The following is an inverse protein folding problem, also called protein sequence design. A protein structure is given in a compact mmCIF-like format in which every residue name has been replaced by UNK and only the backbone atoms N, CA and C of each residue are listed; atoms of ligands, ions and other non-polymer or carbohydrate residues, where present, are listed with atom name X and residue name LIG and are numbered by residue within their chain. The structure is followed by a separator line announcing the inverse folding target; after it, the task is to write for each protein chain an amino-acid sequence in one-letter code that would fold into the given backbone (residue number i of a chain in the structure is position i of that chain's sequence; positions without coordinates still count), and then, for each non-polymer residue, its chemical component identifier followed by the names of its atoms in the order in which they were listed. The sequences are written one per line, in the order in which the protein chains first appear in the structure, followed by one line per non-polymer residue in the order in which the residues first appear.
data_IF_880073094092
#
_entry.id   IF_880073094092
#
_cell.length_a   1.000
_cell.length_b   1.000
_cell.length_c   1.000
_cell.angle_alpha   90.00
_cell.angle_beta   90.00
_cell.angle_gamma   90.00
#
_symmetry.space_group_name_H-M   'P 1'
#
loop_
_entity.id
_entity.type
_entity.pdbx_description
1 polymer ?
#
# COMPACT_ATOMS: atom_id res chain seq x y z
N UNK A 1 -25.65 -4.25 -25.44
CA UNK A 1 -25.39 -3.17 -24.74
C UNK A 1 -24.26 -3.39 -23.56
N UNK A 2 -23.44 -2.59 -23.89
CA UNK A 2 -22.59 -2.29 -22.45
C UNK A 2 -23.03 -1.54 -21.54
N UNK A 3 -23.44 -2.11 -20.84
CA UNK A 3 -23.75 -1.22 -19.69
C UNK A 3 -22.84 -0.22 -19.24
N UNK A 4 -22.88 0.94 -19.31
CA UNK A 4 -22.59 1.75 -18.70
C UNK A 4 -21.62 1.89 -17.32
N UNK A 5 -20.79 1.40 -16.92
CA UNK A 5 -20.52 1.72 -15.54
C UNK A 5 -21.06 2.57 -14.27
N UNK A 6 -21.73 2.80 -13.69
CA UNK A 6 -22.25 3.43 -12.82
C UNK A 6 -21.28 4.30 -12.35
N UNK A 7 -20.46 5.74 -12.35
CA UNK A 7 -19.63 6.55 -11.58
C UNK A 7 -20.05 6.21 -10.17
N UNK A 8 -19.27 6.21 -9.54
CA UNK A 8 -19.38 6.17 -7.67
C UNK A 8 -19.10 7.40 -7.29
N UNK A 9 -19.69 8.25 -7.10
CA UNK A 9 -19.13 9.65 -6.47
C UNK A 9 -18.29 9.36 -5.18
N UNK A 10 -19.46 8.80 -4.26
CA UNK A 10 -18.87 8.68 -3.11
C UNK A 10 -16.82 8.19 -3.16
N UNK A 11 -16.94 6.70 -4.27
CA UNK A 11 -15.32 6.08 -4.11
C UNK A 11 -14.43 7.15 -4.49
N UNK A 12 -14.87 7.89 -5.30
CA UNK A 12 -13.82 9.24 -6.45
C UNK A 12 -13.55 10.30 -5.43
N UNK A 13 -14.63 10.72 -4.34
CA UNK A 13 -14.36 11.34 -3.05
C UNK A 13 -13.33 11.00 -1.86
N UNK A 14 -13.45 9.72 -1.89
CA UNK A 14 -13.09 8.94 -0.72
C UNK A 14 -11.56 8.86 -1.58
N UNK A 15 -10.94 8.50 -2.55
CA UNK A 15 -9.87 8.33 -3.45
C UNK A 15 -9.07 9.90 -3.62
N UNK A 16 -9.68 11.62 -3.98
CA UNK A 16 -9.52 12.43 -3.21
C UNK A 16 -8.71 12.94 -2.35
N UNK A 17 -9.49 12.42 -1.27
CA UNK A 17 -9.01 12.28 0.19
C UNK A 17 -8.06 11.50 0.78
N UNK A 18 -7.67 10.60 0.13
CA UNK A 18 -6.49 9.96 0.59
C UNK A 18 -5.41 10.56 -0.31
N UNK A 19 -5.55 11.22 -1.68
CA UNK A 19 -4.78 11.12 -1.96
C UNK A 19 -4.32 12.78 -1.80
N UNK A 20 -5.22 13.51 -1.11
CA UNK A 20 -4.62 14.74 -0.50
C UNK A 20 -4.00 14.74 1.20
N UNK A 21 -4.86 13.46 1.85
CA UNK A 21 -3.78 13.05 2.88
C UNK A 21 -2.36 12.64 2.70
N UNK A 22 -2.08 11.71 2.00
CA UNK A 22 -0.94 11.48 1.78
C UNK A 22 0.36 12.81 0.89
N UNK A 23 -0.22 13.05 0.05
CA UNK A 23 0.03 14.92 -0.11
C UNK A 23 0.67 15.36 1.09
N UNK A 24 -0.15 15.85 2.32
CA UNK A 24 0.25 16.43 3.58
C UNK A 24 1.28 15.81 4.09
N UNK A 25 0.80 14.43 4.40
CA UNK A 25 1.97 13.59 5.14
C UNK A 25 3.43 13.53 4.48
N UNK A 26 3.38 13.41 3.24
CA UNK A 26 4.80 13.28 2.62
C UNK A 26 5.49 14.72 2.36
N UNK A 27 4.61 15.71 2.17
CA UNK A 27 5.31 17.33 2.24
C UNK A 27 5.82 17.48 3.13
N UNK A 28 5.18 16.88 4.26
CA UNK A 28 5.55 17.44 5.92
C UNK A 28 7.34 16.86 6.33
N UNK A 29 7.35 15.49 5.75
CA UNK A 29 8.38 14.65 6.00
C UNK A 29 9.43 15.30 4.60
N UNK A 30 9.33 15.74 3.68
CA UNK A 30 9.90 16.06 2.68
C UNK A 30 10.49 17.80 3.10
N UNK A 31 10.01 18.14 3.71
CA UNK A 31 10.11 19.56 4.19
C UNK A 31 11.06 19.61 5.93
N UNK A 32 11.21 18.25 6.48
CA UNK A 32 11.43 18.55 7.52
C UNK A 32 10.85 19.00 8.41
N UNK A 33 9.31 18.80 8.53
CA UNK A 33 8.46 20.11 9.30
C UNK A 33 7.95 18.86 10.55
N UNK A 34 8.29 17.67 10.70
CA UNK A 34 8.05 16.93 11.80
C UNK A 34 7.99 17.81 12.87
N UNK A 35 7.69 17.52 13.94
CA UNK A 35 7.46 18.91 15.21
C UNK A 35 7.32 19.80 14.82
N UNK A 36 7.50 20.94 13.60
CA UNK A 36 7.94 22.31 13.86
C UNK A 36 6.55 23.18 13.42
N UNK A 37 6.33 23.90 13.68
CA UNK A 37 5.03 24.80 13.56
C UNK A 37 4.02 25.19 14.82
N UNK A 38 2.93 25.50 14.78
CA UNK A 38 2.15 25.74 15.62
C UNK A 38 1.53 24.31 16.02
N UNK A 39 1.01 24.31 16.67
CA UNK A 39 0.58 22.99 17.45
C UNK A 39 -0.48 22.81 16.66
N UNK A 40 -1.16 23.32 16.42
CA UNK A 40 -2.96 23.50 15.38
C UNK A 40 -2.92 22.48 14.44
N UNK A 41 -1.14 23.43 13.86
CA UNK A 41 -1.38 22.25 12.47
C UNK A 41 -0.64 20.71 12.84
N UNK A 42 0.47 20.84 13.37
CA UNK A 42 1.22 19.74 13.66
C UNK A 42 -0.15 18.79 14.03
N UNK A 43 -0.86 19.11 15.30
CA UNK A 43 -2.29 17.79 15.60
C UNK A 43 -3.02 17.83 14.19
N UNK A 44 -3.39 18.58 13.23
CA UNK A 44 -4.26 18.49 12.43
C UNK A 44 -3.56 17.56 11.00
N UNK A 45 -1.74 17.70 10.91
CA UNK A 45 -1.41 17.00 9.95
C UNK A 45 -0.85 15.52 10.67
N UNK A 46 -1.39 15.46 11.92
CA UNK A 46 -0.92 14.19 12.08
C UNK A 46 -2.37 13.41 12.28
N UNK A 47 -3.34 13.73 12.13
CA UNK A 47 -4.89 13.15 11.83
C UNK A 47 -4.70 12.35 10.42
N UNK A 48 -3.91 12.67 9.31
CA UNK A 48 -3.69 12.16 8.37
C UNK A 48 -2.54 10.71 8.13
N UNK A 49 -1.78 11.01 9.44
CA UNK A 49 -0.42 9.99 9.44
C UNK A 49 -1.13 8.48 9.60
N UNK A 50 -0.76 7.69 8.81
CA UNK A 50 -0.79 6.50 8.80
C UNK A 50 -2.67 6.28 8.07
N UNK A 51 -3.42 7.04 8.29
CA UNK A 51 -4.80 7.13 8.15
C UNK A 51 -5.37 7.26 6.64
N UNK A 52 -4.45 7.96 5.55
CA UNK A 52 -4.44 8.37 4.28
C UNK A 52 -4.09 6.79 3.54
N UNK A 53 -3.00 6.48 4.51
CA UNK A 53 -2.04 5.28 3.72
C UNK A 53 -3.48 3.81 3.47
N UNK A 54 -4.14 4.06 4.91
CA UNK A 54 -4.67 2.52 5.10
C UNK A 54 -5.98 3.38 4.36
N UNK A 55 -6.69 4.28 4.05
CA UNK A 55 -7.87 4.37 3.17
C UNK A 55 -7.19 4.13 1.59
N UNK A 56 -6.40 4.98 1.04
CA UNK A 56 -5.37 4.36 -0.57
C UNK A 56 -5.89 3.25 -0.41
N UNK A 57 -5.28 2.14 0.18
CA UNK A 57 -4.86 0.48 0.19
C UNK A 57 -6.15 0.07 0.38
N UNK A 58 -7.45 0.67 1.12
CA UNK A 58 -8.48 0.12 0.84
C UNK A 58 -9.08 0.20 0.01
N UNK A 59 -9.17 1.66 -0.87
CA UNK A 59 -9.84 1.83 -2.09
C UNK A 59 -8.95 1.21 -3.33
N UNK A 60 -8.29 1.15 -2.85
CA UNK A 60 -7.14 -0.04 -4.03
C UNK A 60 -7.61 -1.46 -4.10
N UNK A 61 -8.30 -1.90 -3.03
CA UNK A 61 -8.53 -3.03 -2.86
C UNK A 61 -10.19 -3.40 -3.25
N UNK A 62 -10.46 -2.32 -3.23
CA UNK A 62 -11.88 -2.20 -3.89
C UNK A 62 -11.84 -1.97 -5.06
N UNK A 63 -11.43 -1.09 -5.59
CA UNK A 63 -10.90 -0.94 -7.23
C UNK A 63 -10.70 -2.50 -8.25
N UNK A 64 -9.73 -3.23 -7.42
CA UNK A 64 -9.52 -4.75 -8.14
C UNK A 64 -10.46 -5.64 -8.01
N UNK A 65 -11.53 -5.24 -6.88
CA UNK A 65 -12.13 -5.94 -6.47
C UNK A 65 -13.35 -5.74 -7.66
N UNK A 66 -13.65 -4.35 -8.08
CA UNK A 66 -14.49 -3.93 -8.98
C UNK A 66 -14.25 -4.56 -10.62
N UNK A 67 -12.71 -3.54 -10.86
CA UNK A 67 -12.36 -4.28 -11.77
C UNK A 67 -12.71 -6.05 -12.17
N UNK A 68 -12.68 -6.77 -11.35
CA UNK A 68 -12.54 -8.08 -11.59
C UNK A 68 -13.53 -8.59 -11.40
N UNK A 69 -14.69 -7.81 -11.26
CA UNK A 69 -16.19 -8.61 -10.83
C UNK A 69 -16.98 -9.78 -11.73
N UNK A 70 -16.57 -9.21 -13.00
CA UNK A 70 -17.25 -10.21 -13.69
C UNK A 70 -16.24 -11.36 -13.73
N UNK A 71 -15.01 -11.51 -14.04
CA UNK A 71 -14.09 -13.40 -13.48
C UNK A 71 -14.56 -13.66 -12.30
N UNK A 72 -15.21 -12.77 -11.31
CA UNK A 72 -15.19 -13.46 -9.74
C UNK A 72 -16.83 -14.36 -10.12
N UNK A 73 -17.70 -13.49 -10.85
CA UNK A 73 -19.18 -14.06 -10.64
C UNK A 73 -18.97 -15.37 -11.61
N UNK A 74 -18.51 -15.42 -13.12
CA UNK A 74 -18.61 -16.49 -14.05
C UNK A 74 -17.12 -17.19 -13.93
N UNK A 75 -16.15 -17.03 -12.88
CA UNK A 75 -15.22 -18.17 -12.82
C UNK A 75 -14.53 -18.65 -13.79
N UNK A 76 -14.68 -17.51 -14.90
CA UNK A 76 -14.56 -18.51 -16.46
C UNK A 76 -12.55 -17.73 -16.08
N UNK A 77 -11.71 -18.91 -16.53
CA UNK A 77 -10.36 -19.15 -16.22
C UNK A 77 -9.67 -18.07 -17.08
N UNK A 78 -10.33 -18.10 -18.03
CA UNK A 78 -9.50 -16.90 -19.37
C UNK A 78 -9.81 -15.37 -19.14
N UNK A 79 -11.03 -15.14 -18.16
CA UNK A 79 -11.08 -14.13 -17.65
C UNK A 79 -10.15 -13.69 -16.33
N UNK A 80 -10.14 -14.66 -15.73
CA UNK A 80 -9.28 -14.68 -14.40
C UNK A 80 -7.75 -14.49 -14.76
N UNK A 81 -7.16 -14.97 -15.98
CA UNK A 81 -6.14 -14.75 -16.59
C UNK A 81 -5.37 -13.18 -16.78
N UNK A 82 -7.00 -12.71 -17.51
CA UNK A 82 -6.60 -11.41 -17.98
C UNK A 82 -6.59 -10.26 -16.87
N UNK A 83 -8.13 -10.39 -16.36
CA UNK A 83 -7.65 -9.61 -14.84
C UNK A 83 -6.16 -9.97 -13.88
N UNK A 84 -5.86 -10.84 -13.84
CA UNK A 84 -4.42 -11.31 -13.04
C UNK A 84 -3.31 -10.67 -13.68
N UNK A 85 -3.02 -10.72 -15.27
CA UNK A 85 -1.80 -10.13 -15.87
C UNK A 85 -1.84 -8.58 -15.88
N UNK A 86 -3.76 -8.32 -16.52
CA UNK A 86 -3.44 -6.68 -15.81
C UNK A 86 -3.24 -5.86 -14.42
N UNK A 87 -3.48 -6.74 -13.65
CA UNK A 87 -3.08 -6.23 -12.25
C UNK A 87 -1.18 -6.56 -11.94
N UNK A 88 -0.87 -7.23 -12.68
CA UNK A 88 1.06 -7.67 -12.54
C UNK A 88 1.36 -6.31 -13.43
N UNK A 89 0.55 -6.15 -14.71
CA UNK A 89 1.35 -5.23 -15.27
C UNK A 89 1.26 -3.58 -14.53
N UNK A 90 0.35 -3.28 -13.96
CA UNK A 90 0.33 -2.35 -13.00
C UNK A 90 1.04 -1.75 -11.86
N UNK A 91 1.17 -3.48 -11.28
CA UNK A 91 1.84 -3.66 -10.07
C UNK A 91 3.64 -3.52 -10.76
N UNK A 92 3.95 -3.79 -11.46
CA UNK A 92 5.07 -4.05 -12.21
C UNK A 92 5.52 -2.45 -12.64
N UNK A 93 4.56 -1.88 -12.55
CA UNK A 93 4.50 -0.46 -13.51
C UNK A 93 4.95 0.67 -12.37
N UNK A 94 3.99 0.09 -11.33
CA UNK A 94 3.96 0.66 -9.79
C UNK A 94 5.65 0.17 -8.86
N UNK A 95 5.74 -0.43 -9.16
CA UNK A 95 7.17 -1.32 -8.41
C UNK A 95 8.36 -0.30 -9.01
N UNK A 96 8.21 -0.05 -10.20
CA UNK A 96 9.76 0.46 -11.10
C UNK A 96 9.71 1.95 -11.18
N UNK A 97 8.17 2.57 -10.62
CA UNK A 97 8.37 3.61 -10.32
C UNK A 97 8.61 4.45 -8.70
N UNK A 98 7.83 2.99 -7.87
CA UNK A 98 8.46 3.48 -6.71
C UNK A 98 10.24 3.79 -6.65
N UNK A 99 10.42 2.56 -7.00
CA UNK A 99 11.89 1.76 -6.94
C UNK A 99 12.62 3.28 -7.43
N UNK A 100 12.33 3.68 -8.46
CA UNK A 100 12.59 5.36 -9.29
C UNK A 100 12.59 6.65 -8.21
N UNK A 101 11.48 6.36 -7.52
CA UNK A 101 11.29 7.76 -6.42
C UNK A 101 12.36 7.42 -5.51
N UNK A 102 12.46 6.50 -5.16
CA UNK A 102 13.48 5.70 -3.89
C UNK A 102 14.97 6.72 -4.63
N UNK A 103 15.55 5.94 -5.47
CA UNK A 103 16.46 6.56 -6.30
C UNK A 103 17.06 7.85 -6.03
N UNK A 104 16.16 8.72 -6.47
CA UNK A 104 15.72 10.58 -6.33
C UNK A 104 16.20 11.13 -4.87
N UNK A 105 15.99 9.72 -3.79
CA UNK A 105 16.28 9.97 -2.50
C UNK A 105 14.61 10.32 -1.61
N UNK A 106 13.54 9.85 -2.40
CA UNK A 106 12.12 9.70 -2.04
C UNK A 106 11.82 8.50 -0.97
N UNK A 107 12.37 8.12 -0.08
CA UNK A 107 12.07 7.09 0.75
C UNK A 107 10.84 6.57 1.39
N UNK A 108 9.93 7.91 1.40
CA UNK A 108 8.84 7.19 2.09
C UNK A 108 7.79 6.79 0.88
N UNK A 109 8.31 6.59 -0.09
CA UNK A 109 6.87 5.94 -1.26
C UNK A 109 5.84 5.06 -1.27
N UNK A 110 4.73 5.23 -1.35
CA UNK A 110 3.55 3.85 -1.18
C UNK A 110 4.04 3.31 -2.08
N UNK A 111 4.64 3.47 -3.71
CA UNK A 111 4.43 3.11 -4.46
C UNK A 111 4.87 1.40 -4.74
N UNK A 112 6.18 1.21 -4.72
CA UNK A 112 6.61 -0.31 -4.39
C UNK A 112 5.95 -1.01 -3.65
N UNK A 113 5.27 -0.57 -2.12
CA UNK A 113 4.43 -1.45 -1.63
C UNK A 113 3.21 -1.76 -1.63
N UNK A 114 2.65 -0.70 -2.78
CA UNK A 114 1.61 -0.82 -3.36
C UNK A 114 1.44 -1.94 -4.22
N UNK A 115 2.65 -2.05 -5.08
CA UNK A 115 2.90 -2.96 -6.12
C UNK A 115 2.38 -4.16 -5.85
N UNK A 116 3.58 -4.55 -4.46
CA UNK A 116 2.92 -5.99 -3.69
C UNK A 116 1.73 -6.26 -3.24
N UNK A 117 0.86 -5.17 -2.91
CA UNK A 117 -0.23 -5.52 -2.54
C UNK A 117 -1.14 -5.87 -3.93
N UNK A 118 -1.13 -4.99 -4.69
CA UNK A 118 -1.59 -5.19 -6.24
C UNK A 118 -1.48 -6.52 -6.54
N UNK A 119 0.05 -7.34 -6.37
CA UNK A 119 0.19 -8.28 -6.56
C UNK A 119 -0.06 -9.57 -6.25
N UNK A 120 -0.26 -9.44 -5.01
CA UNK A 120 -0.59 -10.06 -3.87
C UNK A 120 -2.26 -10.73 -4.23
N UNK A 121 -3.28 -9.14 -4.33
CA UNK A 121 -4.15 -9.15 -4.42
C UNK A 121 -4.74 -10.30 -5.22
N UNK A 122 -3.75 -10.07 -6.69
CA UNK A 122 -4.13 -10.73 -7.94
C UNK A 122 -4.72 -12.68 -7.98
N UNK A 123 -3.95 -13.02 -6.51
CA UNK A 123 -4.22 -14.29 -6.34
C UNK A 123 -5.35 -14.85 -5.50
N UNK A 124 -6.23 -13.78 -4.96
CA UNK A 124 -7.49 -13.48 -4.14
C UNK A 124 -8.36 -13.11 -5.36
N UNK A 125 -8.56 -13.23 -6.50
CA UNK A 125 -9.41 -12.38 -7.32
C UNK A 125 -10.70 -13.47 -6.92
N UNK A 126 -10.35 -14.82 -7.05
CA UNK A 126 -11.43 -15.94 -7.15
C UNK A 126 -11.43 -16.86 -5.53
N UNK A 127 -10.94 -16.02 -4.92
CA UNK A 127 -10.86 -16.50 -3.25
C UNK A 127 -11.82 -16.66 -2.31
N UNK A 128 -12.15 -17.62 -1.83
CA UNK A 128 -13.44 -17.66 -0.80
C UNK A 128 -13.16 -17.00 0.18
N UNK A 129 -14.66 -16.54 1.09
CA UNK A 129 -14.59 -15.71 2.35
C UNK A 129 -13.53 -16.64 3.58
N UNK A 130 -13.93 -18.05 3.48
CA UNK A 130 -12.66 -18.40 4.22
C UNK A 130 -11.43 -18.32 3.85
N UNK A 131 -10.87 -18.20 2.70
CA UNK A 131 -9.17 -18.15 2.25
C UNK A 131 -8.86 -16.68 2.78
N UNK A 132 -10.19 -15.53 2.77
CA UNK A 132 -9.53 -14.59 2.85
C UNK A 132 -9.47 -14.44 4.41
N UNK A 133 -10.45 -14.74 5.07
CA UNK A 133 -10.48 -14.61 6.82
C UNK A 133 -8.91 -15.16 7.00
N UNK A 134 -9.10 -16.18 6.88
CA UNK A 134 -7.96 -16.87 7.09
C UNK A 134 -6.76 -16.70 7.23
N UNK A 135 -6.48 -15.95 5.37
CA UNK A 135 -5.29 -15.21 4.97
C UNK A 135 -4.90 -13.49 5.88
N UNK A 136 -6.10 -13.29 6.50
CA UNK A 136 -6.16 -11.80 7.00
C UNK A 136 -5.92 -12.20 8.54
N UNK A 137 -6.48 -13.57 9.40
CA UNK A 137 -5.78 -13.55 10.52
C UNK A 137 -4.60 -13.82 10.28
N UNK A 138 -3.70 -15.04 9.46
CA UNK A 138 -2.59 -15.52 9.24
C UNK A 138 -1.75 -13.64 9.34
N UNK A 139 -1.83 -13.09 8.04
CA UNK A 139 -1.76 -11.48 8.19
C UNK A 139 -1.00 -10.99 9.69
N UNK A 140 -2.43 -11.05 10.19
CA UNK A 140 -2.28 -10.18 11.55
C UNK A 140 -1.36 -10.77 12.85
N UNK A 141 -1.71 -12.07 12.95
CA UNK A 141 -0.83 -12.90 13.37
C UNK A 141 1.10 -12.76 13.17
N UNK A 142 1.49 -12.76 12.23
CA UNK A 142 2.23 -12.73 11.44
C UNK A 142 3.06 -11.39 11.85
N UNK A 143 1.96 -10.36 11.50
CA UNK A 143 2.59 -8.74 11.88
C UNK A 143 2.96 -8.77 13.22
N UNK A 144 2.07 -9.68 14.22
CA UNK A 144 2.48 -9.28 15.99
C UNK A 144 3.56 -9.96 16.03
N UNK A 145 3.69 -11.52 15.53
CA UNK A 145 4.95 -12.10 15.63
C UNK A 145 6.64 -11.64 15.68
N UNK A 146 6.59 -10.60 14.33
CA UNK A 146 7.16 -10.16 13.93
C UNK A 146 7.71 -8.89 14.67
N UNK A 147 6.74 -8.15 15.28
CA UNK A 147 6.93 -6.81 16.24
C UNK A 147 7.19 -7.52 17.32
N UNK A 148 7.15 -8.72 17.68
CA UNK A 148 7.83 -8.91 19.39
C UNK A 148 9.01 -9.73 19.20
N UNK A 149 9.28 -9.79 17.72
CA UNK A 149 11.17 -11.06 17.28
C UNK A 149 11.98 -10.41 17.07
N UNK A 150 11.59 -9.36 16.46
CA UNK A 150 12.48 -8.08 15.35
C UNK A 150 12.43 -7.09 15.94
N UNK A 151 13.84 -6.88 15.33
CA UNK A 151 14.13 -5.10 15.85
C UNK A 151 13.81 -4.15 14.75
N UNK A 152 12.31 -3.06 15.00
CA UNK A 152 11.83 -2.19 14.44
C UNK A 152 13.03 -1.44 13.59
N UNK A 153 13.89 -1.30 14.14
CA UNK A 153 14.99 -0.11 14.01
C UNK A 153 16.27 -0.63 13.26
N UNK A 154 16.43 -1.98 12.98
CA UNK A 154 17.38 -2.08 12.04
C UNK A 154 17.13 -1.63 10.62
N UNK A 155 18.37 -1.04 10.32
CA UNK A 155 18.16 -0.75 9.31
C UNK A 155 17.31 0.86 8.29
N UNK A 156 17.29 1.42 9.75
CA UNK A 156 16.54 3.26 9.53
C UNK A 156 18.49 3.44 9.99
N UNK A 157 17.77 4.81 9.74
CA UNK A 157 18.67 5.83 10.14
C UNK A 157 18.52 6.48 11.77
N UNK A 158 19.32 7.03 12.18
CA UNK A 158 18.36 7.81 13.74
C UNK A 158 17.23 8.44 13.82
N UNK A 159 16.80 9.03 12.08
CA UNK A 159 15.45 9.74 12.12
C UNK A 159 14.39 9.13 11.92
N UNK A 160 14.81 8.04 11.61
CA UNK A 160 13.45 7.28 10.63
C UNK A 160 13.00 7.86 9.26
N UNK A 161 14.17 8.91 8.77
CA UNK A 161 13.40 9.16 7.40
C UNK A 161 13.93 8.51 6.23
N UNK A 162 15.46 7.69 6.29
CA UNK A 162 16.23 6.77 5.39
C UNK A 162 16.22 5.59 5.57
N UNK A 163 16.43 4.51 5.04
CA UNK A 163 16.74 3.83 4.90
C UNK A 163 18.03 3.04 4.42
N UNK A 164 18.91 2.98 4.86
CA UNK A 164 20.71 3.03 4.22
C UNK A 164 20.61 1.49 3.80
N UNK A 165 19.74 0.37 4.85
CA UNK A 165 20.10 -1.12 4.04
C UNK A 165 19.43 -1.28 3.02
N UNK A 166 18.24 -0.39 2.54
CA UNK A 166 17.69 -0.75 1.27
C UNK A 166 17.75 -1.34 0.05
N UNK A 167 19.37 -1.00 -0.30
CA UNK A 167 19.77 -1.82 -1.44
C UNK A 167 20.24 -2.91 -0.94
N UNK A 168 20.51 -3.46 0.31
CA UNK A 168 20.67 -5.41 0.26
C UNK A 168 19.42 -6.06 0.66
N UNK A 169 20.01 -7.27 -0.56
CA UNK A 169 18.43 -7.95 -0.53
C UNK A 169 18.01 -8.40 0.84
N UNK A 170 18.15 -8.66 1.66
CA UNK A 170 18.13 -8.51 3.18
C UNK A 170 17.57 -7.16 3.94
N UNK A 171 18.18 -6.15 3.73
CA UNK A 171 16.93 -4.65 4.05
C UNK A 171 16.02 -4.56 2.85
N UNK A 172 16.07 -4.83 1.83
CA UNK A 172 14.40 -4.55 1.14
C UNK A 172 13.56 -5.74 1.67
N UNK A 173 14.05 -6.80 1.70
CA UNK A 173 13.08 -7.49 2.53
C UNK A 173 12.40 -7.26 3.73
N UNK A 174 13.39 -6.66 4.57
CA UNK A 174 12.73 -6.29 6.03
C UNK A 174 12.19 -5.17 5.73
N UNK A 175 12.67 -4.07 5.02
CA UNK A 175 11.46 -2.83 4.66
C UNK A 175 10.27 -3.24 3.84
N UNK A 176 9.77 -4.14 3.53
CA UNK A 176 9.03 -4.45 2.61
C UNK A 176 8.02 -5.38 3.45
N UNK A 177 8.66 -5.96 3.81
CA UNK A 177 8.08 -7.25 5.05
C UNK A 177 7.71 -6.67 6.33
N UNK A 178 8.38 -5.68 7.14
CA UNK A 178 8.24 -5.21 8.39
C UNK A 178 8.01 -4.15 8.98
N UNK A 179 9.54 -3.84 8.90
CA UNK A 179 9.76 -2.55 9.08
C UNK A 179 10.18 -0.99 8.00
N UNK A 180 9.05 -1.20 7.56
CA UNK A 180 9.04 -0.10 6.21
C UNK A 180 8.20 0.87 6.52
N UNK A 181 7.81 1.95 5.35
CA UNK A 181 6.93 2.83 6.24
C UNK A 181 5.20 2.27 5.74
N UNK A 182 5.21 1.48 4.83
CA UNK A 182 4.07 0.39 4.52
C UNK A 182 4.33 -1.16 4.34
N UNK A 183 4.47 -1.53 5.21
CA UNK A 183 5.16 -3.18 5.21
C UNK A 183 3.80 -4.28 4.87
N UNK A 184 4.18 -5.37 4.32
CA UNK A 184 3.18 -6.04 4.27
C UNK A 184 3.07 -6.45 5.69
N UNK A 185 3.76 -7.01 6.91
CA UNK A 185 3.15 -6.88 7.87
C UNK A 185 3.93 -6.11 8.86
N UNK A 186 2.83 -4.94 9.30
CA UNK A 186 3.32 -3.78 9.98
C UNK A 186 3.32 -4.14 11.50
#
# INVERSE_FOLDING_TARGET
MVEKSKRITGFDFARALAIFGMVIVNYKLAMGADGNGAAWIINFTGLFEGRASAIFVILAGIGISLMTKRARITKDLTLIKKSKHTTWRRAIFLFILGIFLYIIGWSADILHYYAFYMFLSSFYIVASNRTLLYSFIGILTTAQIFQLIFDYTKGWDASFHEYPAFWTLAGFLRNLLFNGFHPIFP
#
